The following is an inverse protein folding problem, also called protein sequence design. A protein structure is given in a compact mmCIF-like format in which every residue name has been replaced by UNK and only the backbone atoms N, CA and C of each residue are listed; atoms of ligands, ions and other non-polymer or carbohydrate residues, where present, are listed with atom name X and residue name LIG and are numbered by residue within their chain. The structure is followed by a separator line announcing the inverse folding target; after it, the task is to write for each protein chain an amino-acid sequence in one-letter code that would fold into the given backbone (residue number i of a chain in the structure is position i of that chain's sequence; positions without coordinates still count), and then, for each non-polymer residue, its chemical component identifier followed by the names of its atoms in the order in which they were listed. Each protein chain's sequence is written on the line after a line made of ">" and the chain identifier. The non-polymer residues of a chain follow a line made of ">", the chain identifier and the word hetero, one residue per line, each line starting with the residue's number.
data_IF_019535736883
#
_entry.id   IF_019535736883
#
_cell.length_a   1.000
_cell.length_b   1.000
_cell.length_c   1.000
_cell.angle_alpha   90.00
_cell.angle_beta   90.00
_cell.angle_gamma   90.00
#
_symmetry.space_group_name_H-M   'P 1'
#
loop_
_entity.id
_entity.type
_entity.pdbx_description
1 polymer ?
#
# COMPACT_ATOMS: atom_id res chain seq x y z
N UNK A 1 -16.89 20.30 76.56
CA UNK A 1 -18.71 20.42 77.01
C UNK A 1 -18.90 20.37 75.51
N UNK A 2 -20.42 19.97 75.18
CA UNK A 2 -20.65 18.87 75.37
C UNK A 2 -21.48 18.61 73.61
N UNK A 3 -22.07 18.03 73.25
CA UNK A 3 -22.94 16.82 73.62
C UNK A 3 -23.70 16.39 72.29
N UNK A 4 -23.47 15.37 72.09
CA UNK A 4 -24.78 14.25 71.86
C UNK A 4 -25.66 14.90 70.37
N UNK A 5 -25.78 13.88 69.49
CA UNK A 5 -26.57 12.82 69.54
C UNK A 5 -26.37 11.59 68.12
N UNK A 6 -26.11 10.91 68.19
CA UNK A 6 -26.78 9.87 67.99
C UNK A 6 -28.28 9.52 67.40
N UNK A 7 -28.31 9.17 66.08
CA UNK A 7 -29.76 8.92 65.43
C UNK A 7 -29.05 7.59 64.75
N UNK A 8 -29.67 6.28 65.25
CA UNK A 8 -29.70 5.02 64.59
C UNK A 8 -31.10 4.80 63.76
N UNK A 9 -30.44 4.98 62.45
CA UNK A 9 -31.53 4.85 61.75
C UNK A 9 -31.00 3.51 60.63
N UNK A 10 -31.51 2.45 61.33
CA UNK A 10 -31.58 1.02 60.29
C UNK A 10 -32.58 1.16 59.42
N UNK A 11 -32.29 0.85 57.80
CA UNK A 11 -33.01 0.60 56.71
C UNK A 11 -32.37 -0.62 56.00
N UNK A 12 -33.14 -1.50 56.61
CA UNK A 12 -33.00 -3.00 55.62
C UNK A 12 -33.57 -2.48 54.73
N UNK A 13 -33.45 -2.75 53.15
CA UNK A 13 -34.03 -3.13 52.16
C UNK A 13 -32.65 -3.76 51.03
N UNK A 14 -32.89 -5.10 51.24
CA UNK A 14 -33.26 -6.07 50.62
C UNK A 14 -33.00 -5.54 48.68
N UNK A 15 -31.78 -6.03 47.93
CA UNK A 15 -32.11 -7.11 47.17
C UNK A 15 -32.35 -6.55 45.98
N UNK A 16 -31.48 -6.26 44.78
CA UNK A 16 -31.68 -6.53 43.85
C UNK A 16 -30.41 -6.78 43.08
N UNK A 17 -29.99 -8.09 43.16
CA UNK A 17 -29.03 -8.51 42.15
C UNK A 17 -29.04 -8.69 40.86
N UNK A 18 -29.09 -7.40 40.24
CA UNK A 18 -29.31 -7.60 38.70
C UNK A 18 -27.74 -8.02 38.06
N UNK A 19 -27.60 -8.78 38.28
CA UNK A 19 -26.65 -9.69 37.15
C UNK A 19 -26.71 -9.04 36.05
N UNK A 20 -26.61 -7.92 35.31
CA UNK A 20 -26.54 -8.06 34.27
C UNK A 20 -25.33 -8.63 33.08
N UNK A 21 -26.07 -10.30 33.07
CA UNK A 21 -25.58 -11.09 32.02
C UNK A 21 -25.29 -10.26 30.91
N UNK A 22 -23.93 -9.51 30.58
CA UNK A 22 -24.00 -9.21 29.44
C UNK A 22 -23.45 -10.09 28.47
N UNK A 23 -24.84 -10.65 27.74
CA UNK A 23 -24.64 -11.87 27.15
C UNK A 23 -24.02 -11.08 25.42
N UNK A 24 -22.90 -11.05 25.47
CA UNK A 24 -21.76 -11.10 24.62
C UNK A 24 -22.16 -11.81 23.09
N UNK A 25 -23.36 -10.97 22.52
CA UNK A 25 -24.11 -11.40 21.38
C UNK A 25 -22.54 -11.27 20.04
N UNK A 26 -22.43 -12.66 20.13
CA UNK A 26 -21.74 -12.65 18.47
C UNK A 26 -21.97 -11.98 17.01
N UNK A 27 -21.43 -11.62 16.69
CA UNK A 27 -21.83 -10.63 15.45
C UNK A 27 -22.40 -11.66 14.79
N UNK A 28 -23.64 -10.99 13.98
CA UNK A 28 -24.25 -12.32 13.13
C UNK A 28 -23.46 -12.57 11.85
N UNK A 29 -23.35 -14.08 11.87
CA UNK A 29 -22.14 -14.54 10.58
C UNK A 29 -22.56 -13.52 9.75
N UNK A 30 -21.63 -13.32 8.84
CA UNK A 30 -21.45 -12.20 7.96
C UNK A 30 -22.00 -13.16 6.67
N UNK A 31 -23.16 -13.21 6.33
CA UNK A 31 -24.53 -13.89 5.23
C UNK A 31 -23.58 -12.87 4.10
N UNK A 32 -22.44 -14.22 3.13
CA UNK A 32 -21.44 -14.20 2.21
C UNK A 32 -22.42 -13.15 1.13
N UNK A 33 -22.18 -12.07 1.08
CA UNK A 33 -22.33 -11.04 -0.44
C UNK A 33 -20.48 -11.84 -1.10
N UNK A 34 -20.33 -12.95 -1.41
CA UNK A 34 -19.45 -13.61 -2.33
C UNK A 34 -19.47 -12.32 -3.66
N UNK A 35 -19.19 -11.09 -3.41
CA UNK A 35 -18.81 -10.62 -4.24
C UNK A 35 -16.83 -11.04 -4.75
N UNK A 36 -17.02 -11.79 -5.35
CA UNK A 36 -15.95 -12.46 -6.11
C UNK A 36 -15.75 -11.13 -6.84
N UNK A 37 -14.66 -10.54 -6.44
CA UNK A 37 -14.15 -9.49 -7.30
C UNK A 37 -13.44 -11.01 -8.04
N UNK A 38 -13.02 -10.74 -9.44
CA UNK A 38 -12.56 -11.28 -10.31
C UNK A 38 -10.73 -11.51 -10.16
N UNK A 39 -10.39 -12.50 -9.64
CA UNK A 39 -9.06 -12.69 -9.15
C UNK A 39 -8.45 -11.93 -10.28
N UNK A 40 -7.67 -10.47 -9.96
CA UNK A 40 -6.85 -10.20 -11.53
C UNK A 40 -6.44 -11.25 -11.92
N UNK A 41 -6.32 -11.75 -12.99
CA UNK A 41 -5.82 -12.72 -13.55
C UNK A 41 -4.56 -12.18 -13.65
N UNK A 42 -3.24 -12.52 -12.89
CA UNK A 42 -2.35 -12.28 -13.20
C UNK A 42 -1.83 -12.58 -14.54
N UNK A 43 -1.03 -11.28 -15.09
CA UNK A 43 -1.04 -11.50 -16.98
C UNK A 43 0.01 -12.29 -16.92
N UNK A 44 -0.29 -14.17 -17.22
CA UNK A 44 0.97 -14.52 -17.85
C UNK A 44 1.70 -14.28 -19.17
N UNK A 45 0.97 -13.21 -19.61
CA UNK A 45 1.87 -12.86 -21.12
C UNK A 45 1.50 -11.08 -21.05
N UNK A 46 2.15 -10.71 -21.09
CA UNK A 46 2.36 -9.07 -21.39
C UNK A 46 1.89 -9.09 -23.07
N UNK A 47 0.92 -8.42 -22.91
CA UNK A 47 0.78 -8.21 -24.64
C UNK A 47 1.89 -7.22 -25.14
N UNK A 48 1.84 -7.29 -26.96
CA UNK A 48 2.73 -6.60 -27.82
C UNK A 48 2.66 -5.26 -27.38
N UNK A 49 1.38 -4.99 -26.91
CA UNK A 49 0.59 -3.77 -26.89
C UNK A 49 1.47 -2.69 -25.54
N UNK A 50 0.87 -3.69 -24.70
CA UNK A 50 1.62 -3.44 -23.41
C UNK A 50 3.24 -2.93 -23.57
N UNK A 51 3.65 -3.70 -24.08
CA UNK A 51 5.02 -3.61 -24.34
C UNK A 51 5.24 -2.45 -24.89
N UNK A 52 5.04 -2.04 -26.12
CA UNK A 52 5.37 -0.88 -26.72
C UNK A 52 4.65 0.30 -26.08
N UNK A 53 3.74 0.40 -25.07
CA UNK A 53 3.53 1.54 -24.21
C UNK A 53 4.74 2.08 -24.10
N UNK A 54 4.79 4.02 -24.40
CA UNK A 54 5.28 4.77 -23.68
C UNK A 54 4.85 5.62 -22.43
N UNK A 55 6.05 5.70 -21.78
CA UNK A 55 5.69 6.63 -21.04
C UNK A 55 5.58 7.89 -20.91
N UNK A 56 4.04 8.62 -20.48
CA UNK A 56 3.77 9.54 -20.96
C UNK A 56 4.87 10.85 -19.68
N UNK A 57 5.09 10.56 -19.09
CA UNK A 57 5.83 11.14 -17.82
C UNK A 57 7.16 11.01 -18.68
N UNK A 58 7.38 12.47 -18.46
CA UNK A 58 9.02 12.81 -18.66
C UNK A 58 9.76 12.16 -17.95
N UNK A 59 11.24 11.61 -17.72
CA UNK A 59 12.10 11.12 -17.16
C UNK A 59 12.71 12.48 -15.92
N UNK A 60 12.08 13.09 -14.82
CA UNK A 60 12.84 13.82 -14.59
C UNK A 60 13.10 14.00 -12.74
N UNK A 61 14.02 14.71 -12.13
CA UNK A 61 14.07 14.46 -11.16
C UNK A 61 12.55 14.33 -10.39
N UNK A 62 12.00 15.53 -10.33
CA UNK A 62 10.30 15.49 -10.11
C UNK A 62 9.61 14.45 -10.02
N UNK A 63 9.47 13.56 -11.39
CA UNK A 63 9.03 12.29 -11.76
C UNK A 63 9.43 10.97 -11.08
N UNK A 64 10.69 11.55 -10.94
CA UNK A 64 11.48 10.35 -9.95
C UNK A 64 11.38 10.34 -8.35
N UNK A 65 11.17 11.92 -7.37
CA UNK A 65 10.96 11.77 -6.52
C UNK A 65 9.72 11.37 -6.18
N UNK A 66 8.61 12.10 -7.16
CA UNK A 66 6.89 11.51 -6.69
C UNK A 66 6.96 10.02 -6.59
N UNK A 67 7.84 9.01 -7.98
CA UNK A 67 7.51 7.75 -7.64
C UNK A 67 8.26 7.20 -6.82
N UNK A 68 9.61 7.44 -5.98
CA UNK A 68 10.29 7.22 -4.51
C UNK A 68 9.00 6.95 -3.74
N UNK A 69 8.26 8.43 -3.15
CA UNK A 69 7.29 8.08 -2.52
C UNK A 69 6.14 7.36 -2.16
N UNK A 70 5.97 7.36 -3.42
CA UNK A 70 5.07 6.27 -3.50
C UNK A 70 5.56 4.63 -3.31
N UNK A 71 6.95 4.53 -3.68
CA UNK A 71 7.20 3.41 -3.83
C UNK A 71 7.64 2.98 -2.22
N UNK A 72 8.17 3.73 -1.68
CA UNK A 72 8.70 3.58 -0.30
C UNK A 72 7.50 3.21 0.96
N UNK A 73 6.30 3.84 0.66
CA UNK A 73 4.80 3.60 1.37
C UNK A 73 4.27 2.32 0.75
N UNK A 74 4.11 1.55 -0.88
CA UNK A 74 3.39 1.07 -1.16
C UNK A 74 4.23 0.00 -1.42
N UNK A 75 5.68 0.00 -2.04
CA UNK A 75 6.53 -1.40 -2.15
C UNK A 75 7.63 -1.66 -1.82
N UNK A 76 8.30 -0.52 -0.73
CA UNK A 76 9.28 -1.22 0.07
C UNK A 76 9.33 -2.25 1.81
N UNK A 77 8.24 -2.59 1.72
CA UNK A 77 7.77 -3.55 2.71
C UNK A 77 8.02 -5.06 1.86
N UNK A 78 8.07 -5.34 0.83
CA UNK A 78 9.02 -5.97 -0.02
C UNK A 78 9.98 -6.38 -0.80
N UNK A 79 10.39 -5.20 -1.55
CA UNK A 79 11.10 -4.52 -2.67
C UNK A 79 12.26 -4.19 -1.70
N UNK A 80 12.39 -3.80 -0.46
CA UNK A 80 13.34 -3.02 0.49
C UNK A 80 13.24 -1.58 0.03
N UNK A 81 13.45 -0.39 0.81
CA UNK A 81 13.52 0.90 0.82
C UNK A 81 14.56 1.38 -0.23
N UNK A 82 15.54 0.86 -0.63
CA UNK A 82 16.77 0.95 -1.77
C UNK A 82 16.03 0.45 -3.18
N UNK A 83 14.62 -0.54 -2.96
CA UNK A 83 14.87 -1.63 -4.37
C UNK A 83 15.13 -2.44 -4.30
N UNK A 84 16.02 -2.60 -3.52
CA UNK A 84 17.19 -3.76 -3.22
C UNK A 84 16.65 -5.33 -2.90
N UNK A 85 15.58 -5.95 -2.83
CA UNK A 85 14.52 -6.89 -3.39
C UNK A 85 15.03 -7.52 -1.65
N UNK A 86 15.67 -6.53 -0.58
CA UNK A 86 15.43 -7.18 0.80
C UNK A 86 14.43 -6.43 1.99
N UNK A 87 13.50 -6.34 1.09
CA UNK A 87 11.91 -6.27 2.22
C UNK A 87 11.63 -6.78 3.53
N UNK A 88 11.26 -6.64 4.62
CA UNK A 88 10.99 -7.22 5.47
C UNK A 88 10.12 -8.55 5.28
N UNK A 89 8.76 -7.91 4.56
CA UNK A 89 7.82 -9.19 4.24
C UNK A 89 8.26 -10.28 3.29
N UNK A 90 9.25 -9.11 2.26
CA UNK A 90 10.07 -10.71 1.43
C UNK A 90 10.28 -11.70 2.50
N UNK A 91 11.30 -11.37 3.41
CA UNK A 91 12.42 -12.46 4.06
C UNK A 91 11.03 -13.23 4.32
N UNK A 92 10.28 -12.66 5.52
CA UNK A 92 9.19 -13.68 6.34
C UNK A 92 8.18 -14.17 5.30
N UNK A 93 7.99 -14.47 4.41
CA UNK A 93 7.28 -14.70 3.13
C UNK A 93 8.40 -15.85 2.59
N UNK A 94 9.74 -15.84 2.30
CA UNK A 94 10.83 -16.20 1.93
C UNK A 94 10.51 -15.93 0.27
N UNK A 95 10.30 -14.90 -0.26
CA UNK A 95 10.22 -14.08 -1.42
C UNK A 95 11.20 -13.99 -2.29
N UNK A 96 11.45 -14.34 -2.96
CA UNK A 96 12.57 -14.27 -4.07
C UNK A 96 12.19 -12.65 -4.86
N UNK A 97 12.81 -11.59 -4.43
CA UNK A 97 12.38 -9.79 -4.91
C UNK A 97 13.47 -9.69 -5.63
N UNK A 98 13.14 -9.17 -6.45
CA UNK A 98 14.23 -8.60 -7.97
C UNK A 98 14.80 -7.21 -7.30
N UNK A 99 16.21 -7.22 -7.48
CA UNK A 99 17.21 -6.52 -6.92
C UNK A 99 17.06 -5.20 -8.15
N UNK A 100 16.27 -4.22 -7.65
CA UNK A 100 16.39 -2.85 -8.82
C UNK A 100 17.42 -2.02 -8.75
N UNK A 101 18.65 -1.97 -8.16
CA UNK A 101 19.68 -1.01 -8.17
C UNK A 101 20.55 -1.86 -8.80
N UNK A 102 20.43 -3.03 -9.27
CA UNK A 102 21.32 -3.68 -10.35
C UNK A 102 20.51 -3.23 -11.69
N UNK A 103 21.72 -2.46 -12.75
CA UNK A 103 21.44 -2.01 -13.95
C UNK A 103 20.96 -3.21 -15.18
N UNK A 104 21.48 -4.76 -14.33
CA UNK A 104 20.38 -5.64 -15.61
C UNK A 104 19.66 -5.94 -15.46
N UNK A 105 19.27 -5.78 -14.19
CA UNK A 105 17.38 -6.09 -13.48
C UNK A 105 16.34 -5.86 -14.62
N UNK A 106 16.55 -4.30 -15.05
CA UNK A 106 15.63 -3.74 -16.05
C UNK A 106 16.04 -3.41 -17.01
N UNK A 107 17.31 -4.39 -17.92
CA UNK A 107 17.54 -3.71 -19.38
C UNK A 107 16.84 -4.68 -19.84
N UNK A 108 16.23 -5.54 -19.81
CA UNK A 108 15.47 -6.06 -21.07
C UNK A 108 13.73 -5.93 -21.06
N UNK A 109 13.23 -4.96 -20.17
CA UNK A 109 11.96 -4.47 -19.54
C UNK A 109 11.49 -3.43 -20.07
N UNK A 110 10.67 -3.35 -21.03
CA UNK A 110 10.17 -1.85 -21.15
C UNK A 110 9.58 -1.03 -20.21
N UNK A 111 9.46 -0.30 -19.96
CA UNK A 111 8.43 1.02 -19.59
C UNK A 111 6.87 0.52 -19.41
N UNK A 112 6.10 -0.25 -20.77
CA UNK A 112 4.90 -0.32 -20.57
C UNK A 112 4.67 -1.84 -20.17
N UNK A 113 6.29 -2.80 -20.09
CA UNK A 113 5.61 -3.83 -19.33
C UNK A 113 6.03 -3.45 -17.33
N UNK A 114 6.90 -2.87 -17.25
CA UNK A 114 6.94 -2.08 -15.90
C UNK A 114 5.06 -1.54 -15.09
N UNK A 115 4.92 -1.23 -16.40
CA UNK A 115 3.56 -0.39 -15.48
C UNK A 115 2.50 -1.42 -15.78
N UNK A 116 2.60 -2.34 -16.42
CA UNK A 116 1.54 -3.31 -16.53
C UNK A 116 1.87 -4.30 -16.01
N UNK A 117 3.17 -4.95 -14.99
CA UNK A 117 3.58 -5.34 -14.07
C UNK A 117 2.64 -4.63 -12.81
N UNK A 118 2.98 -3.38 -12.46
CA UNK A 118 2.72 -2.81 -11.44
C UNK A 118 1.00 -2.74 -11.21
N UNK A 119 0.84 -2.54 -12.12
CA UNK A 119 -0.81 -2.24 -12.26
C UNK A 119 -1.27 -3.91 -11.72
N UNK A 120 -0.84 -5.03 -12.70
CA UNK A 120 -1.99 -6.07 -12.51
C UNK A 120 -1.30 -6.94 -11.55
N UNK A 121 -0.21 -6.92 -10.72
CA UNK A 121 0.73 -8.09 -10.07
C UNK A 121 1.25 -8.99 -10.53
N UNK A 122 1.48 -10.15 -10.08
CA UNK A 122 2.08 -11.41 -10.23
C UNK A 122 1.38 -12.07 -8.93
N UNK A 123 2.26 -13.63 -9.64
CA UNK A 123 1.61 -14.73 -7.82
C UNK A 123 2.00 -14.07 -6.77
N UNK A 124 3.09 -13.37 -6.72
CA UNK A 124 3.72 -12.94 -5.92
C UNK A 124 3.42 -11.63 -4.79
N UNK A 125 2.97 -11.10 -6.14
CA UNK A 125 3.22 -9.03 -5.88
C UNK A 125 1.43 -8.59 -6.31
N UNK A 126 0.57 -7.74 -5.21
CA UNK A 126 -0.40 -8.04 -5.51
C UNK A 126 -0.53 -6.53 -6.50
N UNK A 127 -1.99 -6.70 -7.53
CA UNK A 127 -2.65 -5.97 -8.36
C UNK A 127 -2.20 -4.04 -7.71
N UNK A 128 -1.98 -3.35 -8.27
CA UNK A 128 -2.26 -1.90 -7.96
C UNK A 128 -2.79 -0.96 -8.41
N UNK A 129 -3.21 -1.32 -9.65
CA UNK A 129 -4.18 -0.46 -10.58
C UNK A 129 -5.29 -0.14 -9.98
N UNK A 130 -5.96 -0.68 -8.75
CA UNK A 130 -7.16 -0.48 -8.14
C UNK A 130 -6.43 0.58 -6.99
N UNK A 131 -5.57 0.90 -6.38
CA UNK A 131 -5.07 1.54 -5.42
C UNK A 131 -3.54 2.67 -5.52
N UNK A 132 -3.50 2.77 -7.27
CA UNK A 132 -2.84 3.65 -7.92
C UNK A 132 -3.24 4.23 -9.62
N UNK A 133 -3.12 5.76 -9.40
CA UNK A 133 -3.64 6.16 -10.81
C UNK A 133 -2.77 5.61 -11.74
N UNK A 134 -2.97 6.13 -13.26
CA UNK A 134 -1.65 5.31 -14.26
C UNK A 134 -0.52 6.98 -13.91
N UNK A 135 -0.76 8.03 -13.70
CA UNK A 135 0.35 8.56 -13.33
C UNK A 135 1.44 7.96 -12.29
N UNK A 136 0.61 8.12 -10.88
CA UNK A 136 1.64 7.19 -9.85
C UNK A 136 2.36 6.42 -10.23
N UNK A 137 1.70 5.13 -11.65
CA UNK A 137 2.62 4.10 -11.62
C UNK A 137 3.50 4.46 -13.04
N UNK A 138 3.15 5.57 -13.27
CA UNK A 138 4.72 5.92 -14.42
C UNK A 138 5.37 6.97 -13.92
N UNK A 139 5.67 6.96 -12.43
CA UNK A 139 6.19 7.76 -12.02
C UNK A 139 7.19 6.89 -10.98
N UNK A 140 6.69 5.62 -10.62
CA UNK A 140 7.17 4.71 -10.30
C UNK A 140 8.07 3.88 -11.47
N UNK A 141 7.70 3.46 -12.52
CA UNK A 141 8.20 3.23 -13.77
C UNK A 141 9.73 4.29 -13.85
N UNK A 142 9.81 5.31 -13.95
CA UNK A 142 10.45 6.63 -13.76
C UNK A 142 11.38 6.29 -12.57
N UNK A 143 10.70 6.09 -11.18
CA UNK A 143 11.85 5.97 -9.75
C UNK A 143 12.80 4.33 -10.44
N UNK A 144 11.78 3.51 -10.70
CA UNK A 144 12.56 2.45 -11.03
C UNK A 144 13.98 2.22 -12.05
N UNK A 145 13.54 2.92 -12.73
CA UNK A 145 15.03 3.83 -13.84
C UNK A 145 15.96 4.35 -13.22
N UNK A 146 15.64 5.20 -12.53
CA UNK A 146 16.58 6.24 -11.61
C UNK A 146 17.30 4.66 -10.77
N UNK A 147 16.40 4.05 -9.94
CA UNK A 147 17.21 3.14 -8.82
C UNK A 147 18.11 2.24 -10.24
N UNK A 148 17.98 1.71 -11.32
CA UNK A 148 18.59 0.66 -11.94
C UNK A 148 19.81 1.91 -12.60
N UNK A 149 19.86 2.75 -12.34
CA UNK A 149 21.36 3.86 -13.00
C UNK A 149 21.02 4.96 -13.77
N UNK A 150 19.82 4.85 -14.11
CA UNK A 150 19.52 5.78 -14.87
C UNK A 150 19.82 7.32 -14.56
N UNK A 151 20.19 8.30 -15.27
CA UNK A 151 20.16 9.68 -14.89
C UNK A 151 19.08 10.88 -15.33
N UNK A 152 17.99 11.10 -14.38
CA UNK A 152 16.82 11.77 -14.92
C UNK A 152 17.41 13.49 -15.29
N UNK A 153 16.42 13.97 -15.84
CA UNK A 153 16.60 15.38 -16.48
C UNK A 153 16.77 16.05 -15.46
N UNK A 154 17.76 16.52 -15.22
CA UNK A 154 17.11 17.97 -14.37
C UNK A 154 16.19 18.91 -14.61
N UNK A 155 14.87 18.90 -13.15
CA UNK A 155 13.74 19.84 -13.84
C UNK A 155 14.26 21.17 -13.73
N UNK A 156 14.07 21.82 -14.77
CA UNK A 156 14.20 23.20 -15.01
C UNK A 156 13.19 24.45 -14.71
N UNK A 157 12.28 23.91 -14.46
CA UNK A 157 10.92 24.55 -14.68
C UNK A 157 9.86 24.26 -13.45
N UNK A 158 9.02 25.01 -12.99
CA UNK A 158 7.58 25.27 -11.82
C UNK A 158 7.28 23.81 -12.70
N UNK A 159 7.32 22.54 -12.40
CA UNK A 159 6.29 21.35 -12.98
C UNK A 159 4.65 21.83 -12.07
N UNK A 160 3.50 21.77 -12.89
CA UNK A 160 2.68 22.47 -11.66
C UNK A 160 2.50 21.30 -11.09
N UNK A 161 2.00 21.77 -9.58
CA UNK A 161 1.62 21.18 -8.31
C UNK A 161 0.19 20.43 -8.50
N UNK A 162 0.35 19.99 -9.52
CA UNK A 162 -1.04 18.67 -9.82
C UNK A 162 -0.82 17.00 -9.00
N UNK A 163 -1.39 17.19 -8.19
CA UNK A 163 -1.80 16.03 -7.08
C UNK A 163 -1.07 15.45 -6.28
N UNK A 164 -0.78 16.55 -5.17
CA UNK A 164 -0.83 16.13 -4.04
C UNK A 164 -1.98 15.28 -3.16
N UNK A 165 -1.81 13.70 -3.56
CA UNK A 165 -2.56 12.99 -3.25
C UNK A 165 -2.90 13.17 -1.93
N UNK A 166 -3.39 13.56 -0.88
CA UNK A 166 -3.74 13.36 0.57
C UNK A 166 -4.26 11.68 0.36
N UNK A 167 -3.28 10.79 0.90
CA UNK A 167 -3.86 9.66 0.92
C UNK A 167 -4.15 10.31 2.34
N UNK A 168 -5.82 9.46 2.92
CA UNK A 168 -6.39 9.83 4.10
C UNK A 168 -5.98 8.46 4.74
N UNK A 169 -5.48 9.18 6.00
CA UNK A 169 -5.14 8.42 7.49
C UNK A 169 -6.06 7.47 7.53
#
# INVERSE_FOLDING_TARGET
>A
MPSKTLFLALILATGCLWAQEEKKEAPPPATGATTTAPAAAHPATISAEDKARKNPIKFTEVSVDRGKKIFVTQCALCHGDKGDGKGELAADMKLTVPDFTKPDTLKDRTDGELFTIIGAGTDTMPAQASRLTETHRWNLVNYLRAVSGKVPEKSTGKEPEENVILVPQ
#
